data_IF_547217392502
#
_entry.id   IF_547217392502
#
_cell.length_a   1.000
_cell.length_b   1.000
_cell.length_c   1.000
_cell.angle_alpha   90.00
_cell.angle_beta   90.00
_cell.angle_gamma   90.00
#
_symmetry.space_group_name_H-M   'P 1'
#
loop_
_entity.id
_entity.type
_entity.pdbx_description
1 polymer ?
#
# COMPACT_ATOMS: atom_id res chain seq x y z
N UNK A 1 2.15 -20.12 -25.32
CA UNK A 1 3.45 -20.64 -25.13
C UNK A 1 3.70 -19.54 -23.93
N UNK A 2 3.28 -20.20 -22.71
CA UNK A 2 4.17 -20.27 -20.98
C UNK A 2 3.26 -19.84 -20.07
N UNK A 3 2.89 -21.52 -20.05
CA UNK A 3 2.32 -22.10 -18.54
C UNK A 3 2.61 -23.35 -18.26
N UNK A 4 3.87 -23.56 -18.05
CA UNK A 4 3.67 -24.59 -16.69
C UNK A 4 3.70 -24.56 -15.94
N UNK A 5 2.47 -24.36 -15.30
CA UNK A 5 2.03 -24.74 -14.29
C UNK A 5 2.68 -25.90 -13.53
N UNK A 6 3.92 -24.98 -12.84
CA UNK A 6 3.75 -26.08 -11.68
C UNK A 6 3.37 -26.17 -10.79
N UNK A 7 2.48 -27.44 -10.65
CA UNK A 7 1.82 -27.82 -9.54
C UNK A 7 2.10 -27.25 -8.51
N UNK A 8 2.33 -26.45 -7.77
CA UNK A 8 2.21 -25.72 -6.52
C UNK A 8 1.86 -26.92 -5.47
N UNK A 9 2.55 -28.28 -5.05
CA UNK A 9 2.36 -29.50 -4.55
C UNK A 9 3.25 -29.04 -3.27
N UNK A 10 2.71 -27.79 -2.48
CA UNK A 10 3.15 -27.31 -1.37
C UNK A 10 2.61 -28.49 -0.35
N UNK A 11 3.54 -28.79 -0.33
CA UNK A 11 3.47 -29.60 1.94
C UNK A 11 2.98 -28.95 2.81
N UNK A 12 1.63 -28.84 2.91
CA UNK A 12 1.03 -28.41 3.86
C UNK A 12 1.14 -29.14 4.97
N UNK A 13 2.68 -29.44 4.82
CA UNK A 13 3.43 -29.81 6.19
C UNK A 13 4.42 -29.74 5.77
N UNK A 14 4.50 -28.26 6.08
CA UNK A 14 5.10 -27.36 6.50
C UNK A 14 4.50 -27.10 7.60
N UNK A 15 5.00 -28.44 8.56
CA UNK A 15 4.70 -28.35 10.03
C UNK A 15 4.95 -27.47 10.47
N UNK A 16 4.46 -26.13 10.37
CA UNK A 16 4.71 -24.88 11.51
C UNK A 16 4.88 -25.43 13.12
N UNK A 17 6.23 -26.27 13.41
CA UNK A 17 6.29 -26.43 14.39
C UNK A 17 5.94 -24.85 15.58
N UNK A 18 5.06 -25.06 15.65
CA UNK A 18 4.67 -24.30 16.98
C UNK A 18 5.36 -24.82 17.50
N UNK A 19 6.82 -24.36 17.65
CA UNK A 19 7.50 -24.88 19.05
C UNK A 19 6.52 -23.96 20.29
N UNK A 20 5.68 -24.79 21.01
CA UNK A 20 5.57 -24.89 22.05
C UNK A 20 6.62 -23.76 22.87
N UNK A 21 5.93 -22.55 22.70
CA UNK A 21 5.66 -21.53 23.78
C UNK A 21 4.19 -22.16 24.42
N UNK A 22 3.90 -23.39 25.03
CA UNK A 22 3.60 -23.88 26.32
C UNK A 22 4.48 -22.71 27.10
N UNK A 23 5.12 -21.45 27.11
CA UNK A 23 5.19 -20.58 27.86
C UNK A 23 3.73 -20.64 28.76
N UNK A 24 3.60 -21.57 29.46
CA UNK A 24 2.87 -21.05 30.45
C UNK A 24 1.80 -19.78 30.27
N UNK A 25 1.13 -19.74 30.16
CA UNK A 25 0.19 -18.04 30.06
C UNK A 25 -0.42 -18.32 31.21
N UNK A 26 -0.14 -18.29 32.45
CA UNK A 26 -0.60 -17.60 33.49
C UNK A 26 -1.07 -16.03 32.70
N UNK A 27 -2.19 -16.37 32.71
CA UNK A 27 -3.35 -15.30 32.04
C UNK A 27 -3.78 -14.75 33.08
N UNK A 28 -2.45 -14.07 33.83
CA UNK A 28 -2.55 -12.96 34.84
C UNK A 28 -3.91 -11.88 33.72
N UNK A 29 -4.80 -11.72 34.41
CA UNK A 29 -5.47 -10.77 33.76
C UNK A 29 -4.90 -9.49 34.06
N UNK A 30 -3.61 -9.15 32.99
CA UNK A 30 -3.92 -7.78 32.57
C UNK A 30 -4.75 -7.28 32.24
N UNK A 31 -5.45 -6.55 32.85
CA UNK A 31 -6.37 -5.44 32.50
C UNK A 31 -5.17 -4.77 32.14
N UNK A 32 -5.68 -4.56 30.67
CA UNK A 32 -5.07 -3.14 29.82
C UNK A 32 -6.00 -2.03 30.22
N UNK A 33 -5.94 -1.22 31.08
CA UNK A 33 -6.28 -0.18 31.06
C UNK A 33 -6.42 0.34 29.96
N UNK A 34 -7.72 0.33 29.06
CA UNK A 34 -7.79 1.46 27.80
C UNK A 34 -7.73 2.88 28.00
N UNK A 35 -6.80 3.77 28.55
CA UNK A 35 -6.79 4.78 28.44
C UNK A 35 -7.08 5.73 26.98
N UNK A 36 -8.30 6.09 27.54
CA UNK A 36 -8.88 7.34 26.01
C UNK A 36 -7.71 8.49 26.00
N UNK A 37 -7.70 9.00 25.53
CA UNK A 37 -7.07 10.05 24.94
C UNK A 37 -8.37 11.17 25.33
N UNK A 38 -7.51 11.95 26.39
CA UNK A 38 -8.79 13.42 26.59
C UNK A 38 -8.97 13.94 25.91
N UNK A 39 -8.60 14.36 24.56
CA UNK A 39 -8.42 15.09 23.54
C UNK A 39 -9.41 13.85 22.46
N UNK A 40 -10.88 14.37 21.99
CA UNK A 40 -11.48 13.80 21.06
C UNK A 40 -10.66 14.64 19.97
N UNK A 41 -10.46 13.53 19.43
CA UNK A 41 -9.74 13.59 17.59
C UNK A 41 -10.81 14.03 16.68
N UNK A 42 -11.53 15.02 16.38
CA UNK A 42 -12.64 15.08 15.49
C UNK A 42 -12.47 15.13 14.35
N UNK A 43 -12.65 13.70 13.37
CA UNK A 43 -12.34 14.03 11.61
C UNK A 43 -13.59 14.40 11.31
N UNK A 44 -13.49 15.89 10.30
CA UNK A 44 -15.11 15.94 9.62
C UNK A 44 -14.11 14.92 8.06
N UNK A 45 -15.71 14.10 7.87
CA UNK A 45 -15.09 13.91 6.36
C UNK A 45 -16.40 14.76 5.59
N UNK A 46 -15.73 15.27 4.68
CA UNK A 46 -16.39 16.74 3.73
C UNK A 46 -17.00 16.12 2.29
N UNK A 47 -17.55 16.13 2.08
CA UNK A 47 -18.30 16.02 1.05
C UNK A 47 -17.98 16.48 -0.42
N UNK A 48 -17.52 15.34 -1.30
CA UNK A 48 -16.76 15.79 -2.53
C UNK A 48 -17.53 17.00 -3.62
N UNK A 49 -18.73 17.31 -3.20
CA UNK A 49 -19.14 18.75 -3.49
C UNK A 49 -18.85 19.97 -2.87
N UNK A 50 -18.08 19.62 -1.68
CA UNK A 50 -17.85 20.60 -0.66
C UNK A 50 -16.06 20.82 -0.91
N UNK A 51 -15.15 20.42 -1.66
CA UNK A 51 -13.81 20.29 -1.77
C UNK A 51 -14.00 21.81 -2.77
N UNK A 52 -13.28 22.57 -2.50
CA UNK A 52 -12.94 24.00 -3.45
C UNK A 52 -12.42 23.40 -5.00
N UNK A 53 -12.14 23.98 -5.56
CA UNK A 53 -11.51 24.11 -6.75
C UNK A 53 -10.10 23.79 -6.47
N UNK A 54 -9.13 24.91 -5.74
CA UNK A 54 -7.82 25.04 -5.47
C UNK A 54 -7.59 24.16 -4.86
N UNK A 55 -8.38 23.04 -3.78
CA UNK A 55 -7.87 22.08 -2.96
C UNK A 55 -7.98 20.46 -3.52
N UNK A 56 -8.85 20.79 -4.48
CA UNK A 56 -8.91 19.49 -5.56
C UNK A 56 -7.40 19.85 -6.43
N UNK A 57 -7.13 20.60 -7.01
CA UNK A 57 -5.97 21.26 -7.73
C UNK A 57 -4.69 21.12 -6.73
N UNK A 58 -4.40 20.93 -5.25
CA UNK A 58 -3.63 20.81 -4.54
C UNK A 58 -3.62 19.63 -4.22
N UNK A 59 -4.65 19.31 -4.37
CA UNK A 59 -4.67 17.43 -3.83
C UNK A 59 -4.73 16.63 -4.75
N UNK A 60 -4.63 16.84 -6.07
CA UNK A 60 -4.03 15.99 -7.51
C UNK A 60 -2.25 16.41 -7.64
N UNK A 61 -2.06 14.82 -8.00
CA UNK A 61 -0.89 15.29 -9.10
C UNK A 61 -0.70 16.17 -10.18
N UNK A 62 -0.33 16.80 -10.14
CA UNK A 62 0.39 17.53 -12.11
C UNK A 62 0.13 16.84 -12.99
N UNK A 63 0.28 16.92 -14.36
CA UNK A 63 -0.04 15.74 -15.05
C UNK A 63 1.66 14.98 -15.32
N UNK A 64 2.68 16.34 -15.06
CA UNK A 64 3.75 15.88 -14.84
C UNK A 64 4.72 15.10 -14.02
N UNK A 65 3.93 15.36 -12.65
CA UNK A 65 4.45 14.70 -11.58
C UNK A 65 3.44 13.02 -11.60
N UNK A 66 2.20 13.16 -12.20
CA UNK A 66 1.60 11.34 -12.36
C UNK A 66 2.04 11.22 -13.78
N UNK A 67 2.83 11.85 -14.34
CA UNK A 67 4.06 10.82 -15.80
C UNK A 67 4.87 10.81 -15.14
N UNK A 68 5.76 11.41 -13.86
CA UNK A 68 6.43 10.81 -13.39
C UNK A 68 6.44 9.49 -12.59
N UNK A 69 5.38 9.57 -11.82
CA UNK A 69 4.72 8.15 -11.14
C UNK A 69 4.66 7.32 -11.93
N UNK A 70 3.96 7.21 -13.07
CA UNK A 70 3.57 6.17 -14.35
C UNK A 70 5.24 5.90 -14.33
N UNK A 71 5.95 6.12 -14.78
CA UNK A 71 7.37 5.70 -15.16
C UNK A 71 8.12 5.04 -13.83
N UNK A 72 7.70 5.41 -13.20
CA UNK A 72 8.44 4.78 -11.71
C UNK A 72 7.24 3.40 -11.63
N UNK A 73 5.61 3.84 -11.85
CA UNK A 73 4.88 1.79 -11.61
C UNK A 73 5.48 1.01 -12.71
N UNK A 74 5.83 1.33 -13.98
CA UNK A 74 5.61 0.59 -15.14
C UNK A 74 7.43 -0.12 -14.75
N UNK A 75 8.42 0.50 -14.49
CA UNK A 75 9.51 0.20 -13.89
C UNK A 75 9.41 -1.01 -12.80
N UNK A 76 8.32 -0.98 -11.87
CA UNK A 76 8.32 -1.51 -10.69
C UNK A 76 7.72 -2.64 -11.07
N UNK A 77 6.82 -2.72 -11.93
CA UNK A 77 5.73 -3.82 -12.48
C UNK A 77 6.69 -4.66 -13.67
N UNK A 78 7.55 -4.30 -14.07
CA UNK A 78 8.39 -4.67 -15.13
C UNK A 78 9.50 -5.54 -14.25
N UNK A 79 9.84 -5.57 -13.27
CA UNK A 79 10.65 -5.82 -11.97
C UNK A 79 10.22 -7.22 -11.14
N UNK A 80 8.55 -7.01 -11.02
CA UNK A 80 7.53 -7.63 -10.63
C UNK A 80 7.91 -9.27 -11.43
N UNK A 81 7.20 -8.63 -12.99
CA UNK A 81 7.23 -9.76 -13.98
C UNK A 81 8.52 -10.70 -14.50
N UNK A 82 9.41 -9.98 -14.27
CA UNK A 82 11.27 -9.93 -13.98
C UNK A 82 11.32 -11.38 -13.00
N UNK A 83 10.27 -11.22 -12.15
CA UNK A 83 10.83 -12.25 -10.71
C UNK A 83 11.44 -11.82 -9.62
N UNK A 84 11.96 -10.26 -10.01
CA UNK A 84 13.17 -9.83 -9.03
C UNK A 84 12.20 -9.34 -8.11
N UNK A 85 13.06 -9.64 -6.59
CA UNK A 85 12.49 -8.82 -4.72
C UNK A 85 12.32 -7.15 -5.54
N UNK A 86 11.15 -6.62 -4.55
CA UNK A 86 11.01 -5.16 -4.48
C UNK A 86 11.97 -4.70 -3.95
N UNK A 87 12.44 -3.60 -4.46
CA UNK A 87 13.19 -2.65 -3.73
C UNK A 87 13.03 -2.45 -2.04
N UNK A 88 14.14 -2.17 -1.34
CA UNK A 88 14.02 -1.91 0.01
C UNK A 88 13.33 -0.61 0.25
N UNK A 89 12.56 -0.93 1.13
CA UNK A 89 11.10 0.12 1.41
C UNK A 89 10.24 0.09 0.41
N UNK A 90 10.19 -0.71 -0.95
CA UNK A 90 9.32 -0.97 -1.47
C UNK A 90 8.36 -2.03 -2.00
N UNK A 91 7.07 -2.32 -1.85
CA UNK A 91 5.93 -3.34 -2.04
C UNK A 91 5.45 -3.10 -3.61
N UNK A 92 5.11 -4.79 -4.28
CA UNK A 92 4.19 -4.80 -5.23
C UNK A 92 2.99 -4.43 -4.88
N UNK A 93 2.33 -4.69 -3.33
CA UNK A 93 1.05 -4.82 -3.27
C UNK A 93 0.28 -3.41 -3.74
N UNK A 94 -0.93 -3.59 -4.09
CA UNK A 94 -1.49 -2.41 -5.04
C UNK A 94 -1.17 -2.69 -7.03
N UNK A 95 -0.36 -3.32 -7.03
CA UNK A 95 0.29 -3.25 -8.63
C UNK A 95 -0.24 -4.82 -9.13
N UNK A 96 -0.99 -5.68 -8.16
CA UNK A 96 -1.80 -6.93 -9.21
C UNK A 96 -2.36 -6.08 -10.57
N UNK A 97 -3.19 -5.63 -10.44
CA UNK A 97 -4.05 -4.56 -10.86
C UNK A 97 -3.29 -4.28 -12.30
N UNK A 98 -2.07 -3.95 -12.48
CA UNK A 98 -1.58 -3.58 -13.50
C UNK A 98 -0.82 -4.80 -14.02
N UNK A 99 -0.59 -5.59 -13.70
CA UNK A 99 -0.19 -6.87 -14.50
C UNK A 99 -1.45 -7.29 -15.35
N UNK A 100 -1.28 -7.59 -16.65
CA UNK A 100 -2.35 -8.08 -17.40
C UNK A 100 -2.83 -9.27 -17.21
N UNK A 101 -1.62 -10.53 -16.89
CA UNK A 101 -1.79 -11.16 -16.68
C UNK A 101 -2.81 -11.71 -15.25
N UNK A 102 -2.52 -10.89 -14.20
CA UNK A 102 -2.81 -10.83 -13.09
C UNK A 102 -4.84 -10.78 -13.15
N UNK A 103 -4.74 -9.62 -13.80
CA UNK A 103 -5.84 -9.01 -14.43
C UNK A 103 -6.94 -9.79 -14.81
N UNK A 104 -6.45 -10.69 -16.08
CA UNK A 104 -7.24 -11.50 -16.53
C UNK A 104 -7.30 -13.06 -15.58
N UNK A 105 -6.92 -13.24 -14.67
CA UNK A 105 -6.77 -14.18 -13.47
C UNK A 105 -7.85 -14.08 -12.54
N UNK A 106 -7.71 -12.35 -12.42
CA UNK A 106 -8.74 -12.06 -11.61
C UNK A 106 -10.07 -12.18 -12.01
N UNK A 107 -10.57 -11.79 -13.51
CA UNK A 107 -11.57 -11.98 -14.23
C UNK A 107 -12.03 -13.27 -14.71
N UNK A 108 -10.96 -14.26 -15.01
CA UNK A 108 -11.75 -15.76 -15.12
C UNK A 108 -12.24 -16.13 -13.73
N UNK A 109 -11.62 -15.69 -12.73
CA UNK A 109 -12.23 -16.39 -11.20
C UNK A 109 -13.32 -16.05 -10.95
N UNK A 110 -13.64 -14.27 -11.32
CA UNK A 110 -15.08 -13.48 -11.03
C UNK A 110 -15.87 -14.62 -12.20
N UNK A 111 -15.11 -14.63 -13.20
CA UNK A 111 -16.55 -15.31 -14.13
C UNK A 111 -16.86 -16.87 -14.10
N UNK A 112 -16.10 -17.54 -13.38
CA UNK A 112 -16.25 -19.00 -13.10
C UNK A 112 -16.99 -19.03 -12.03
N UNK A 113 -17.03 -18.30 -11.01
CA UNK A 113 -17.97 -18.08 -9.23
C UNK A 113 -19.14 -17.14 -10.36
N UNK A 114 -19.52 -16.54 -11.34
CA UNK A 114 -20.60 -16.24 -11.76
C UNK A 114 -21.02 -17.48 -12.30
N UNK A 115 -20.49 -18.25 -13.54
CA UNK A 115 -21.38 -19.34 -14.12
C UNK A 115 -21.39 -20.76 -13.44
N UNK A 116 -20.56 -20.91 -12.17
CA UNK A 116 -20.87 -22.00 -11.27
C UNK A 116 -22.63 -21.36 -10.42
N UNK A 117 -22.73 -20.51 -10.16
CA UNK A 117 -24.18 -19.64 -9.67
C UNK A 117 -25.08 -19.95 -10.80
N UNK A 118 -24.95 -19.17 -11.73
CA UNK A 118 -25.30 -19.28 -12.90
C UNK A 118 -26.31 -21.21 -13.59
N UNK A 119 -24.78 -21.79 -13.16
CA UNK A 119 -25.06 -23.18 -13.92
C UNK A 119 -26.14 -23.81 -12.40
N UNK A 120 -26.17 -23.43 -11.03
CA UNK A 120 -26.71 -23.87 -10.12
C UNK A 120 -28.66 -23.48 -10.27
N UNK A 121 -28.36 -22.66 -10.43
CA UNK A 121 -30.03 -21.96 -10.70
C UNK A 121 -30.50 -22.26 -11.73
N UNK A 122 -29.71 -22.69 -12.86
CA UNK A 122 -30.42 -23.33 -13.97
C UNK A 122 -30.68 -24.96 -13.95
N UNK A 123 -29.96 -25.50 -12.66
CA UNK A 123 -30.29 -27.08 -12.43
C UNK A 123 -31.65 -26.73 -11.82
N UNK A 124 -31.32 -25.79 -10.64
CA UNK A 124 -33.00 -25.70 -10.12
C UNK A 124 -34.18 -25.13 -10.39
N UNK A 125 -33.93 -24.30 -11.51
CA UNK A 125 -35.27 -23.88 -12.21
C UNK A 125 -35.65 -25.06 -13.03
N UNK A 126 -34.78 -25.83 -13.94
CA UNK A 126 -35.05 -27.54 -14.61
C UNK A 126 -35.38 -28.63 -13.84
N UNK A 127 -35.43 -28.93 -12.48
CA UNK A 127 -35.54 -29.43 -11.71
C UNK A 127 -37.29 -29.01 -10.64
N UNK A 128 -37.47 -27.75 -11.09
CA UNK A 128 -38.56 -26.99 -10.41
C UNK A 128 -38.08 -27.05 -8.95
N UNK A 129 -36.99 -26.81 -8.37
CA UNK A 129 -36.89 -26.58 -6.98
C UNK A 129 -36.08 -25.09 -6.95
N UNK A 130 -36.03 -24.57 -5.18
CA UNK A 130 -35.91 -23.36 -4.96
C UNK A 130 -35.35 -23.57 -3.73
N UNK A 131 -33.68 -23.37 -4.10
CA UNK A 131 -33.20 -23.87 -2.61
C UNK A 131 -32.01 -22.69 -2.27
N UNK A 132 -31.79 -21.78 -1.77
CA UNK A 132 -30.96 -20.62 -1.54
C UNK A 132 -29.62 -21.64 -0.97
N UNK A 133 -29.75 -22.16 -0.16
CA UNK A 133 -28.79 -22.43 0.30
C UNK A 133 -27.46 -23.53 -0.69
N UNK A 134 -28.04 -24.16 -1.54
CA UNK A 134 -27.34 -24.40 -2.59
C UNK A 134 -26.80 -23.29 -3.28
N UNK A 135 -27.11 -22.58 -3.74
CA UNK A 135 -26.79 -21.11 -4.47
C UNK A 135 -25.26 -20.51 -3.76
N UNK A 136 -26.04 -20.01 -1.72
CA UNK A 136 -24.48 -19.75 -1.32
C UNK A 136 -23.63 -20.90 -0.77
N UNK A 137 -23.76 -21.32 -0.97
CA UNK A 137 -22.91 -22.96 -1.00
C UNK A 137 -21.63 -23.27 -1.87
N UNK A 138 -22.37 -23.16 -3.48
CA UNK A 138 -21.40 -22.69 -4.28
C UNK A 138 -20.75 -21.70 -5.00
N UNK A 139 -21.44 -20.30 -4.56
CA UNK A 139 -20.81 -19.03 -4.25
C UNK A 139 -19.54 -19.27 -3.02
N UNK A 140 -19.75 -19.93 -2.43
CA UNK A 140 -18.74 -20.05 -1.10
C UNK A 140 -17.36 -20.74 -1.22
N UNK A 141 -17.80 -22.20 -2.01
CA UNK A 141 -17.14 -23.14 -2.47
C UNK A 141 -16.08 -22.63 -3.77
N UNK A 142 -16.85 -21.65 -4.70
CA UNK A 142 -15.59 -21.16 -5.56
C UNK A 142 -15.17 -19.76 -5.20
N UNK A 143 -15.38 -19.17 -4.04
CA UNK A 143 -14.53 -18.40 -3.83
C UNK A 143 -13.46 -18.48 -2.51
N UNK A 144 -13.59 -20.08 -1.83
CA UNK A 144 -12.64 -20.26 -0.99
C UNK A 144 -11.56 -20.30 -0.95
N UNK A 145 -10.86 -20.41 -2.00
CA UNK A 145 -9.67 -19.99 -2.52
C UNK A 145 -8.81 -18.59 -2.38
N UNK A 146 -9.69 -17.48 -3.19
CA UNK A 146 -9.81 -16.22 -2.95
C UNK A 146 -9.45 -15.68 -1.20
N UNK A 147 -10.26 -16.71 -0.77
CA UNK A 147 -10.48 -15.90 0.52
C UNK A 147 -9.16 -16.69 1.45
N UNK A 148 -8.57 -17.55 0.90
CA UNK A 148 -7.30 -17.91 1.74
C UNK A 148 -6.47 -16.87 1.40
N UNK A 149 -6.15 -17.04 0.30
CA UNK A 149 -5.20 -15.92 0.20
C UNK A 149 -5.46 -14.27 0.39
N UNK A 150 -6.64 -13.85 0.44
CA UNK A 150 -6.87 -12.63 1.20
C UNK A 150 -6.33 -13.15 2.58
N UNK A 151 -6.39 -13.97 3.20
CA UNK A 151 -6.57 -14.10 4.71
C UNK A 151 -4.99 -14.06 4.74
N UNK A 152 -3.94 -14.69 3.91
CA UNK A 152 -2.93 -14.81 3.88
C UNK A 152 -2.20 -13.50 3.76
N UNK A 153 -2.92 -12.59 3.09
CA UNK A 153 -2.22 -11.49 2.66
C UNK A 153 -2.28 -10.28 3.82
N UNK A 154 -3.44 -10.42 4.34
CA UNK A 154 -3.92 -9.73 5.64
C UNK A 154 -3.13 -9.88 6.74
N UNK A 155 -2.44 -11.35 6.99
CA UNK A 155 -1.48 -11.62 7.84
C UNK A 155 -0.15 -11.14 7.82
N UNK A 156 0.26 -11.05 6.49
CA UNK A 156 1.58 -10.55 5.88
C UNK A 156 1.98 -8.58 6.67
N UNK A 157 0.48 -8.30 5.95
CA UNK A 157 0.25 -7.06 6.02
C UNK A 157 0.48 -6.41 7.55
N UNK A 158 -0.51 -7.36 8.16
CA UNK A 158 -0.54 -7.22 9.98
C UNK A 158 1.19 -6.85 10.27
N UNK A 159 2.09 -8.31 9.72
CA UNK A 159 3.26 -8.13 10.50
C UNK A 159 4.31 -6.67 9.61
N UNK A 160 3.69 -6.94 8.05
CA UNK A 160 4.66 -5.45 8.07
C UNK A 160 4.11 -4.30 8.33
N UNK A 161 2.85 -4.15 8.83
CA UNK A 161 2.81 -3.24 9.63
C UNK A 161 3.07 -2.57 10.87
N UNK A 162 2.82 -3.85 11.98
CA UNK A 162 3.70 -3.79 13.30
C UNK A 162 5.40 -3.90 13.06
N UNK A 163 5.40 -4.12 12.11
CA UNK A 163 7.43 -3.90 11.76
C UNK A 163 7.59 -1.78 11.15
N UNK A 164 7.24 -1.90 10.31
CA UNK A 164 6.67 0.01 10.32
C UNK A 164 6.76 0.73 11.67
N UNK A 165 5.66 0.55 12.08
CA UNK A 165 5.12 1.40 13.81
C UNK A 165 6.46 1.00 14.34
N UNK A 166 6.79 -0.07 14.62
CA UNK A 166 7.92 -0.26 15.72
C UNK A 166 9.78 0.85 15.05
N UNK A 167 9.67 0.69 13.37
CA UNK A 167 10.52 1.16 12.97
C UNK A 167 10.28 3.54 12.88
N UNK A 168 9.23 3.52 12.92
CA UNK A 168 8.97 5.10 13.26
C UNK A 168 8.69 4.86 14.70
N UNK A 169 8.60 4.58 15.92
CA UNK A 169 8.68 4.31 17.20
C UNK A 169 9.98 4.88 17.26
N UNK A 170 11.30 3.74 16.83
CA UNK A 170 12.31 4.16 17.30
C UNK A 170 12.96 5.52 16.49
N UNK A 171 12.52 6.05 15.50
CA UNK A 171 12.86 7.04 14.91
C UNK A 171 12.30 8.13 15.51
N UNK A 172 11.52 8.46 16.18
CA UNK A 172 10.91 9.21 16.98
C UNK A 172 11.56 9.55 18.23
N UNK A 173 12.01 8.23 19.15
CA UNK A 173 12.95 8.43 20.06
C UNK A 173 14.34 9.14 19.78
N UNK A 174 15.24 8.39 18.95
CA UNK A 174 16.40 8.83 18.29
C UNK A 174 16.01 10.57 17.94
N UNK A 175 15.40 10.92 17.44
CA UNK A 175 15.37 12.48 16.84
C UNK A 175 14.72 13.36 18.88
N UNK A 176 13.88 12.76 19.43
CA UNK A 176 14.07 13.22 20.77
C UNK A 176 15.24 13.29 21.87
N UNK A 177 15.66 12.03 21.22
CA UNK A 177 17.49 11.88 22.24
C UNK A 177 18.78 13.20 21.46
N UNK A 178 18.24 13.62 20.21
CA UNK A 178 18.74 14.34 19.38
C UNK A 178 18.80 15.56 20.07
N UNK A 179 17.67 16.16 19.99
CA UNK A 179 17.29 17.36 20.42
C UNK A 179 17.74 17.94 21.92
N UNK A 180 17.72 16.63 22.79
CA UNK A 180 18.21 16.75 24.41
C UNK A 180 19.30 17.09 24.45
N UNK A 181 20.59 16.64 23.35
CA UNK A 181 21.79 16.74 23.48
C UNK A 181 22.34 17.92 23.10
N UNK A 182 21.62 18.75 22.54
CA UNK A 182 22.10 19.90 22.08
C UNK A 182 21.89 21.07 22.32
N UNK A 183 21.17 21.03 23.26
CA UNK A 183 20.63 21.90 24.11
C UNK A 183 21.60 22.75 25.26
N UNK A 184 22.65 22.08 25.56
CA UNK A 184 23.90 22.79 27.14
C UNK A 184 24.95 22.53 27.10
N UNK A 185 25.39 22.47 25.46
CA UNK A 185 26.92 22.96 24.57
C UNK A 185 26.64 24.93 24.62
N UNK A 186 25.54 25.22 23.53
CA UNK A 186 25.67 26.47 22.89
C UNK A 186 25.71 27.64 23.92
N UNK A 187 25.20 27.61 24.88
CA UNK A 187 25.56 28.81 25.64
C UNK A 187 27.40 29.53 26.10
N UNK A 188 27.95 28.64 26.05
CA UNK A 188 29.31 29.12 26.82
C UNK A 188 30.00 29.22 25.23
N UNK A 189 29.62 29.44 23.82
CA UNK A 189 31.10 29.80 22.80
C UNK A 189 30.31 30.90 22.39
N UNK A 190 29.22 31.74 22.87
CA UNK A 190 28.73 33.41 22.24
C UNK A 190 29.95 34.58 22.63
N UNK A 191 30.94 34.18 23.13
CA UNK A 191 31.65 35.05 23.82
C UNK A 191 33.16 35.84 22.29
N UNK A 192 33.62 34.74 21.08
CA UNK A 192 33.62 35.19 20.00
C UNK A 192 32.90 35.54 19.25
N UNK A 193 32.71 37.03 19.12
CA UNK A 193 32.68 38.10 17.71
C UNK A 193 33.57 37.90 16.80
N UNK A 194 34.00 37.50 15.96
CA UNK A 194 34.77 37.75 14.70
C UNK A 194 34.05 38.46 13.79
N UNK A 195 34.56 40.03 13.63
CA UNK A 195 34.44 40.99 12.32
C UNK A 195 34.08 40.22 11.12
N UNK A 196 32.76 40.84 10.59
CA UNK A 196 32.18 40.35 8.93
C UNK A 196 33.62 41.06 8.22
N UNK A 197 33.90 39.65 7.39
CA UNK A 197 34.72 40.72 5.56
C UNK A 197 32.84 40.26 5.25
N UNK A 198 33.73 41.66 4.17
CA UNK A 198 32.48 41.77 3.39
C UNK A 198 32.41 40.78 1.82
N UNK A 199 31.53 40.81 1.35
CA UNK A 199 30.65 40.86 -0.22
C UNK A 199 32.12 40.52 -1.36
N UNK A 200 31.33 39.31 -1.59
CA UNK A 200 31.92 39.44 -3.69
C UNK A 200 30.38 38.55 -4.10
N UNK A 201 29.39 39.75 -4.45
CA UNK A 201 28.67 38.81 -5.19
C UNK A 201 29.07 38.91 -6.61
N UNK A 202 28.79 37.20 -6.89
CA UNK A 202 28.77 36.48 -8.04
C UNK A 202 27.58 36.56 -8.99
N UNK A 203 27.49 37.43 -10.30
CA UNK A 203 26.37 37.82 -10.73
C UNK A 203 26.28 36.49 -11.57
N UNK A 204 24.88 36.20 -11.63
CA UNK A 204 23.89 35.34 -12.51
C UNK A 204 23.55 35.78 -13.84
N UNK A 205 24.36 35.21 -14.93
CA UNK A 205 24.19 35.18 -16.39
C UNK A 205 22.80 34.46 -16.34
N UNK A 206 21.83 35.33 -16.44
CA UNK A 206 20.10 34.66 -17.19
C UNK A 206 20.15 34.38 -18.51
N UNK A 207 20.30 33.19 -19.09
CA UNK A 207 20.41 32.30 -20.62
C UNK A 207 18.62 32.58 -20.53
N UNK A 208 18.08 33.12 -21.55
CA UNK A 208 16.45 32.81 -21.92
C UNK A 208 16.62 31.86 -22.90
N UNK A 209 16.51 31.08 -22.89
CA UNK A 209 16.03 29.59 -24.51
C UNK A 209 14.58 29.58 -24.19
N UNK A 210 14.25 29.78 -25.76
CA UNK A 210 13.46 30.49 -26.66
C UNK A 210 12.57 28.46 -26.64
N UNK A 211 11.59 28.74 -26.27
CA UNK A 211 10.77 27.06 -26.32
C UNK A 211 9.28 27.05 -27.37
N UNK A 212 9.70 25.87 -28.38
CA UNK A 212 9.23 26.08 -30.06
C UNK A 212 7.41 26.13 -29.39
N UNK A 213 6.66 26.71 -30.07
CA UNK A 213 4.85 26.63 -29.83
C UNK A 213 5.03 25.26 -30.86
N UNK A 214 4.17 24.61 -30.81
CA UNK A 214 3.40 23.14 -31.29
C UNK A 214 2.24 23.15 -31.40
N UNK A 215 1.85 23.57 -32.48
CA UNK A 215 0.48 23.85 -33.41
C UNK A 215 -0.30 22.59 -33.58
N UNK A 216 -0.67 21.69 -32.51
CA UNK A 216 -1.21 20.40 -33.03
C UNK A 216 -2.98 21.25 -33.92
N UNK A 217 -2.24 20.55 -35.11
CA UNK A 217 -3.43 20.69 -36.15
C UNK A 217 -4.67 19.51 -35.98
N UNK A 218 -5.97 19.57 -35.08
CA UNK A 218 -6.95 18.76 -35.11
C UNK A 218 -7.16 18.52 -36.23
N UNK A 219 -7.46 17.20 -37.08
CA UNK A 219 -8.45 16.64 -38.37
C UNK A 219 -9.34 16.10 -37.62
N UNK A 220 -10.57 16.79 -37.49
CA UNK A 220 -11.93 16.07 -37.72
C UNK A 220 -12.81 17.10 -38.80
#
# INVERSE_FOLDING_TARGET
>A
MCSEYTEYSGNLNDECTYDDYASSFEETTRTTHVHFSEQVKCKATISRSEITADEAIASWYTHQERAKLMVKYIKTVERRQSGKKPKKNSSYRGLETFDQCDALELQYTIEACVDAVLLEQHRQWTENIVDWEALARVSIECSEQSKALALAMAKSDKREAKKANRRMALMVEESMRSISSTSIESFQDMKKLVPHKASQQTALVMGSTISPVIELRSAY
#
